data_IF_101070892802
#
_entry.id   IF_101070892802
#
_cell.length_a   1.000
_cell.length_b   1.000
_cell.length_c   1.000
_cell.angle_alpha   90.00
_cell.angle_beta   90.00
_cell.angle_gamma   90.00
#
_symmetry.space_group_name_H-M   'P 1'
#
loop_
_entity.id
_entity.type
_entity.pdbx_description
1 polymer ?
#
# COMPACT_ATOMS: atom_id res chain seq x y z
N UNK A 1 0.45 1.97 24.10
CA UNK A 1 -0.29 2.38 23.11
C UNK A 1 0.69 3.35 22.24
N UNK A 2 1.40 2.85 21.58
CA UNK A 2 2.23 2.87 20.01
C UNK A 2 0.99 3.63 19.34
N UNK A 3 1.83 5.14 19.33
CA UNK A 3 1.32 5.96 18.26
C UNK A 3 1.92 5.79 16.85
N UNK A 4 1.32 5.05 16.27
CA UNK A 4 1.98 4.97 14.76
C UNK A 4 1.78 5.79 13.87
N UNK A 5 2.32 6.61 13.03
CA UNK A 5 1.66 7.33 11.90
C UNK A 5 0.30 6.03 10.87
N UNK A 6 -0.44 7.17 10.47
CA UNK A 6 -1.22 6.30 9.16
C UNK A 6 -0.90 5.97 8.33
N UNK A 7 0.26 6.82 7.90
CA UNK A 7 0.97 6.97 6.21
C UNK A 7 2.17 7.42 6.59
N UNK A 8 3.48 7.21 5.88
CA UNK A 8 4.58 7.54 6.22
C UNK A 8 5.25 7.90 5.16
N UNK A 9 5.75 8.62 4.43
CA UNK A 9 6.88 8.79 2.94
C UNK A 9 8.23 8.99 3.40
N UNK A 10 9.01 8.10 2.75
CA UNK A 10 10.43 7.71 2.93
C UNK A 10 11.03 8.41 1.51
N UNK A 11 12.18 8.65 1.75
CA UNK A 11 13.33 8.49 0.12
C UNK A 11 14.35 7.43 0.62
N UNK A 12 14.38 7.02 -0.25
CA UNK A 12 15.63 6.07 -0.40
C UNK A 12 16.21 5.85 -1.85
N UNK A 13 17.38 6.60 -2.29
CA UNK A 13 18.24 6.77 -3.46
C UNK A 13 17.37 7.76 -4.16
N UNK A 14 16.82 7.19 -5.13
CA UNK A 14 15.51 8.18 -6.23
C UNK A 14 14.45 8.23 -6.15
N UNK A 15 13.89 7.48 -4.83
CA UNK A 15 12.31 6.60 -5.04
C UNK A 15 11.75 7.48 -3.99
N UNK A 16 10.69 8.40 -4.06
CA UNK A 16 9.80 8.32 -2.86
C UNK A 16 8.97 7.33 -2.65
N UNK A 17 8.85 6.73 -1.59
CA UNK A 17 8.04 5.85 -1.34
C UNK A 17 7.23 6.59 0.13
N UNK A 18 5.72 5.88 -0.56
CA UNK A 18 4.65 6.09 0.41
C UNK A 18 4.30 4.26 1.21
N UNK A 19 4.19 4.40 2.74
CA UNK A 19 3.69 3.19 3.25
C UNK A 19 2.16 3.91 4.06
N UNK A 20 1.26 3.07 3.64
CA UNK A 20 0.05 3.53 4.35
C UNK A 20 -0.68 1.80 4.37
N UNK A 21 -1.28 1.39 6.09
CA UNK A 21 -1.91 -0.12 5.81
C UNK A 21 -3.09 -0.54 4.99
N UNK A 22 -3.55 0.49 4.28
CA UNK A 22 -4.71 0.12 3.13
C UNK A 22 -6.06 -0.36 3.77
N UNK A 23 -6.01 -0.54 5.08
CA UNK A 23 -7.67 -0.84 5.66
C UNK A 23 -8.37 0.36 5.00
N UNK A 24 -8.23 1.64 5.00
CA UNK A 24 -8.77 3.51 4.09
C UNK A 24 -9.21 3.29 3.13
N UNK A 25 -8.65 1.57 2.06
CA UNK A 25 -9.03 1.88 0.68
C UNK A 25 -10.09 1.26 0.35
N UNK A 26 -11.01 1.38 -0.23
CA UNK A 26 -12.56 1.67 -0.40
C UNK A 26 -12.72 1.47 -1.80
N UNK A 27 -12.86 0.24 -2.81
CA UNK A 27 -13.13 -1.37 -2.40
C UNK A 27 -11.36 -1.72 -1.90
N UNK A 28 -11.31 -2.81 -1.06
CA UNK A 28 -10.10 -2.92 -0.71
C UNK A 28 -9.27 -3.56 -1.80
N UNK A 29 -7.71 -3.21 -2.55
CA UNK A 29 -6.95 -3.60 -3.40
C UNK A 29 -7.52 -2.91 -4.59
N UNK A 30 -8.34 -1.80 -4.66
CA UNK A 30 -8.68 -1.10 -6.23
C UNK A 30 -7.74 -0.18 -6.52
N UNK A 31 -7.20 -0.55 -7.65
CA UNK A 31 -6.05 0.19 -8.54
C UNK A 31 -6.15 1.71 -8.36
N UNK A 32 -7.49 2.07 -8.65
CA UNK A 32 -7.35 3.60 -8.79
C UNK A 32 -8.22 4.04 -7.43
N UNK A 33 -8.53 3.41 -6.36
CA UNK A 33 -8.44 4.35 -5.11
C UNK A 33 -7.12 4.24 -4.38
N UNK A 34 -6.24 3.44 -4.93
CA UNK A 34 -4.19 2.96 -4.52
C UNK A 34 -4.25 4.43 -5.55
N UNK A 35 -4.66 4.76 -6.85
CA UNK A 35 -3.47 5.46 -7.18
C UNK A 35 -4.06 7.04 -6.53
N UNK A 36 -5.23 7.03 -5.82
CA UNK A 36 -5.58 8.39 -5.34
C UNK A 36 -4.32 8.38 -4.42
N UNK A 37 -3.89 7.72 -3.29
CA UNK A 37 -3.33 8.13 -2.30
C UNK A 37 -2.02 7.63 -2.91
N UNK A 38 -1.34 7.90 -3.72
CA UNK A 38 -0.17 7.44 -4.24
C UNK A 38 -0.13 8.83 -4.99
N UNK A 39 -0.79 9.78 -5.62
CA UNK A 39 -1.11 11.04 -6.12
C UNK A 39 -0.91 11.75 -4.81
N UNK A 40 -1.86 11.45 -3.57
CA UNK A 40 -1.96 12.42 -2.49
C UNK A 40 -0.66 12.15 -1.81
N UNK A 41 0.55 11.35 -1.94
CA UNK A 41 1.41 11.05 -1.49
C UNK A 41 2.80 11.94 -1.86
N UNK A 42 2.28 12.13 -3.16
CA UNK A 42 3.54 12.08 -4.28
C UNK A 42 4.83 11.63 -4.16
N UNK A 43 4.59 9.93 -4.64
CA UNK A 43 5.39 8.99 -4.51
C UNK A 43 5.43 8.30 -5.49
N UNK A 44 7.04 7.45 -5.93
CA UNK A 44 7.13 6.28 -6.89
C UNK A 44 6.47 5.43 -6.96
N UNK A 45 6.67 4.57 -5.28
CA UNK A 45 6.20 3.52 -4.91
C UNK A 45 4.92 3.63 -4.05
N UNK A 46 3.98 3.16 -3.72
CA UNK A 46 3.15 2.71 -3.04
C UNK A 46 3.18 1.47 -2.30
N UNK A 47 3.24 1.27 -0.89
CA UNK A 47 3.15 0.10 -0.40
C UNK A 47 1.77 0.19 0.27
N UNK A 48 1.21 -0.85 0.08
CA UNK A 48 -0.06 -1.17 0.89
C UNK A 48 -0.13 -2.31 1.56
N UNK A 49 -0.98 -2.88 2.65
CA UNK A 49 -1.25 -4.17 3.47
C UNK A 49 -3.16 -4.49 3.14
N UNK A 50 -3.18 -5.21 4.09
CA UNK A 50 -4.66 -5.03 4.91
C UNK A 50 -5.10 -6.08 3.66
N UNK A 51 -4.74 -6.51 2.52
CA UNK A 51 -5.03 -7.94 1.25
C UNK A 51 -4.69 -8.92 1.86
N UNK A 52 -4.12 -9.00 2.75
CA UNK A 52 -3.29 -10.42 3.21
C UNK A 52 -2.71 -10.65 1.99
N UNK A 53 -2.70 -10.60 0.52
CA UNK A 53 -2.15 -10.74 -0.59
C UNK A 53 -0.54 -10.43 -1.14
N UNK A 54 -0.10 -10.83 -1.84
CA UNK A 54 1.06 -10.13 -2.24
C UNK A 54 0.82 -9.61 -3.81
N UNK A 55 1.07 -8.63 -3.81
CA UNK A 55 0.61 -8.06 -5.37
C UNK A 55 2.42 -7.19 -5.58
N UNK A 56 2.94 -6.99 -6.86
CA UNK A 56 3.65 -6.36 -7.07
C UNK A 56 3.52 -6.36 -8.10
N UNK A 57 3.29 -4.61 -8.75
CA UNK A 57 3.14 -4.27 -10.10
C UNK A 57 3.02 -2.92 -10.82
N UNK A 58 3.33 -2.31 -11.21
CA UNK A 58 2.91 -1.12 -12.25
C UNK A 58 2.25 -0.63 -12.91
N UNK A 59 1.19 -0.03 -12.11
CA UNK A 59 0.21 0.97 -12.60
C UNK A 59 0.57 2.52 -12.67
N UNK A 60 0.08 3.26 -14.39
CA UNK A 60 0.24 4.64 -14.60
C UNK A 60 1.99 5.07 -14.52
N UNK A 61 2.69 4.59 -14.64
CA UNK A 61 4.31 4.26 -14.10
C UNK A 61 4.75 4.44 -13.20
N UNK A 62 3.85 4.25 -12.25
CA UNK A 62 3.98 4.35 -10.67
C UNK A 62 4.05 2.74 -10.12
N UNK A 63 5.03 2.36 -9.38
CA UNK A 63 4.83 0.77 -8.64
C UNK A 63 4.33 1.02 -7.34
N UNK A 64 2.89 -0.38 -7.12
CA UNK A 64 2.41 -0.88 -6.27
C UNK A 64 3.08 -2.02 -5.56
N UNK A 65 2.96 -2.08 -4.23
CA UNK A 65 3.64 -2.82 -3.60
C UNK A 65 2.64 -3.89 -2.54
N UNK A 66 2.41 -4.83 -2.32
CA UNK A 66 1.59 -5.17 -1.40
C UNK A 66 2.64 -6.76 -0.49
N UNK A 67 2.62 -6.43 0.36
CA UNK A 67 3.63 -7.80 1.01
C UNK A 67 2.82 -9.25 1.15
N UNK A 68 1.98 -8.66 1.71
CA UNK A 68 1.14 -9.80 1.93
C UNK A 68 0.82 -9.92 3.46
N UNK A 69 0.30 -10.90 4.05
CA UNK A 69 0.67 -11.31 5.91
C UNK A 69 1.62 -12.40 5.82
N UNK A 70 2.74 -11.53 6.60
CA UNK A 70 4.25 -12.25 6.58
C UNK A 70 4.08 -13.28 7.52
N UNK A 71 3.26 -13.73 8.21
CA UNK A 71 2.55 -15.05 9.37
C UNK A 71 1.60 -16.23 8.06
N UNK A 72 0.15 -15.73 7.04
CA UNK A 72 -0.36 -16.13 6.42
C UNK A 72 -1.73 -15.75 7.13
N UNK A 73 -1.73 -14.68 8.04
CA UNK A 73 -2.65 -14.39 8.75
C UNK A 73 -4.17 -14.63 8.05
N UNK A 74 -5.38 -14.95 8.69
CA UNK A 74 -6.75 -15.06 7.81
C UNK A 74 -6.78 -13.47 7.74
N UNK A 75 -7.85 -13.64 6.54
CA UNK A 75 -8.61 -12.35 5.82
C UNK A 75 -9.60 -12.53 5.85
N UNK A 76 -11.34 -11.92 5.78
CA UNK A 76 -12.04 -12.30 5.83
C UNK A 76 -12.47 -11.80 4.32
N UNK A 77 -11.87 -11.55 3.22
CA UNK A 77 -12.27 -11.60 2.00
C UNK A 77 -11.11 -12.82 1.10
N UNK A 78 -9.99 -13.28 1.61
CA UNK A 78 -9.69 -14.35 1.18
C UNK A 78 -10.69 -15.96 0.71
N UNK A 79 -11.12 -15.51 -0.58
CA UNK A 79 -11.55 -16.89 -1.05
C UNK A 79 -10.69 -17.83 -1.64
#
# INVERSE_FOLDING_TARGET
NLNYPEQKVVTVGQFRIGLSHGHQVVPWGDPEALALIQRQLDVDILISGHTHKFEAYEHENKFYINPGSATGAYNPLDT
#
